data_IF_346153814626
#
_entry.id   IF_346153814626
#
_cell.length_a   1.000
_cell.length_b   1.000
_cell.length_c   1.000
_cell.angle_alpha   90.00
_cell.angle_beta   90.00
_cell.angle_gamma   90.00
#
_symmetry.space_group_name_H-M   'P 1'
#
loop_
_entity.id
_entity.type
_entity.pdbx_description
1 polymer ?
#
# COMPACT_ATOMS: atom_id res chain seq x y z
N UNK A 1 20.93 -0.42 -9.88
CA UNK A 1 19.81 0.46 -8.64
C UNK A 1 20.43 1.08 -7.99
N UNK A 2 19.77 2.60 -7.24
CA UNK A 2 20.58 2.96 -5.76
C UNK A 2 19.09 2.48 -5.17
N UNK A 3 19.64 2.44 -4.02
CA UNK A 3 18.60 1.99 -2.53
C UNK A 3 17.65 3.13 -2.91
N UNK A 4 18.16 4.03 -3.03
CA UNK A 4 17.08 5.24 -3.13
C UNK A 4 15.95 4.91 -4.34
N UNK A 5 16.25 4.60 -5.36
CA UNK A 5 14.94 4.19 -6.33
C UNK A 5 14.51 2.68 -6.46
N UNK A 6 15.29 2.11 -5.46
CA UNK A 6 14.67 0.85 -5.34
C UNK A 6 13.34 1.07 -4.16
N UNK A 7 13.46 2.23 -3.21
CA UNK A 7 12.52 2.27 -2.39
C UNK A 7 11.37 2.92 -3.16
N UNK A 8 11.88 3.74 -3.73
CA UNK A 8 10.54 4.65 -4.94
C UNK A 8 9.91 3.28 -5.38
N UNK A 9 10.46 2.53 -5.97
CA UNK A 9 9.45 1.39 -6.90
C UNK A 9 8.68 0.78 -5.87
N UNK A 10 9.46 0.91 -4.65
CA UNK A 10 7.97 -0.46 -3.99
C UNK A 10 7.15 0.57 -3.45
N UNK A 11 7.69 1.91 -3.19
CA UNK A 11 6.34 2.96 -2.68
C UNK A 11 5.19 3.02 -4.06
N UNK A 12 5.89 2.76 -5.23
CA UNK A 12 4.71 2.95 -6.08
C UNK A 12 4.04 1.75 -6.54
N UNK A 13 4.38 0.81 -6.24
CA UNK A 13 3.84 -0.81 -5.51
C UNK A 13 3.19 -1.12 -4.86
N UNK A 14 3.09 -0.65 -3.46
CA UNK A 14 1.96 0.06 -2.61
C UNK A 14 1.17 0.22 -2.76
N UNK A 15 1.48 1.82 -3.19
CA UNK A 15 0.44 2.91 -3.78
C UNK A 15 -0.79 1.96 -4.66
N UNK A 16 -0.22 1.50 -5.88
CA UNK A 16 -0.99 0.63 -6.63
C UNK A 16 -1.95 -0.39 -6.09
N UNK A 17 -1.35 -1.05 -5.05
CA UNK A 17 -1.63 -1.79 -4.30
C UNK A 17 -2.91 -1.33 -3.31
N UNK A 18 -2.90 0.08 -2.70
CA UNK A 18 -3.61 0.39 -1.67
C UNK A 18 -4.87 1.04 -2.42
N UNK A 19 -4.65 1.41 -3.82
CA UNK A 19 -5.55 1.84 -4.55
C UNK A 19 -6.56 0.38 -4.96
N UNK A 20 -6.12 -0.13 -5.47
CA UNK A 20 -6.68 -1.56 -5.60
C UNK A 20 -7.78 -2.46 -4.39
N UNK A 21 -7.27 -2.24 -3.64
CA UNK A 21 -8.03 -2.85 -2.36
C UNK A 21 -8.75 -1.90 -1.79
N UNK A 22 -8.74 -0.16 -1.64
CA UNK A 22 -9.40 0.83 -1.83
C UNK A 22 -10.90 0.76 -2.25
N UNK A 23 -10.80 0.97 -3.93
CA UNK A 23 -11.05 1.00 -4.73
C UNK A 23 -12.03 0.18 -5.47
N UNK A 24 -11.35 -1.01 -5.82
CA UNK A 24 -11.97 -2.22 -5.99
C UNK A 24 -12.43 -3.57 -4.96
N UNK A 25 -11.44 -3.67 -3.77
CA UNK A 25 -11.61 -5.08 -3.43
C UNK A 25 -12.88 -4.78 -2.09
N UNK A 26 -12.48 -3.43 -1.81
CA UNK A 26 -13.49 -3.14 -0.34
C UNK A 26 -14.79 -2.54 -0.73
N UNK A 27 -14.88 -2.18 -2.01
CA UNK A 27 -16.38 -1.57 -2.74
C UNK A 27 -17.07 -2.93 -2.69
N UNK A 28 -16.07 -4.03 -3.96
CA UNK A 28 -16.78 -4.88 -4.13
C UNK A 28 -17.20 -6.34 -2.47
N UNK A 29 -16.09 -6.22 -1.51
CA UNK A 29 -16.64 -7.17 -0.48
C UNK A 29 -17.92 -6.79 -0.17
N UNK A 30 -17.96 -5.18 0.09
CA UNK A 30 -18.74 -4.52 0.68
C UNK A 30 -20.33 -4.55 0.32
N UNK A 31 -20.02 -4.72 -1.12
CA UNK A 31 -21.53 -5.20 -1.43
C UNK A 31 -21.94 -6.72 -2.03
N UNK A 32 -20.80 -7.83 -1.92
CA UNK A 32 -20.92 -9.06 -2.22
C UNK A 32 -20.20 -9.89 -1.21
N UNK A 33 -19.67 -9.45 -0.15
CA UNK A 33 -19.21 -10.32 0.96
C UNK A 33 -17.89 -10.44 1.14
N UNK A 34 -17.38 -10.61 -0.50
CA UNK A 34 -15.68 -10.67 -0.43
C UNK A 34 -15.26 -10.01 -1.92
N UNK A 35 -14.06 -9.92 -1.43
CA UNK A 35 -13.35 -9.19 -2.85
C UNK A 35 -13.40 -10.24 -4.26
N UNK A 36 -12.99 -9.68 -5.40
CA UNK A 36 -12.89 -10.20 -6.72
C UNK A 36 -11.49 -11.89 -5.84
N UNK A 37 -10.89 -11.05 -4.71
CA UNK A 37 -9.38 -12.77 -4.23
C UNK A 37 -10.25 -13.16 -3.41
N UNK A 38 -11.47 -13.24 -3.07
CA UNK A 38 -12.31 -13.56 -1.81
C UNK A 38 -11.54 -13.69 -0.88
N UNK A 39 -11.94 -12.67 -0.53
CA UNK A 39 -11.17 -11.76 0.90
C UNK A 39 -12.82 -11.21 1.69
N UNK A 40 -12.78 -11.58 2.77
CA UNK A 40 -13.73 -11.18 3.64
C UNK A 40 -13.53 -9.76 3.62
N UNK A 41 -14.57 -8.47 3.76
CA UNK A 41 -14.63 -7.32 4.17
C UNK A 41 -12.96 -7.14 5.05
N UNK A 42 -13.61 -7.51 6.51
CA UNK A 42 -12.66 -7.28 7.65
C UNK A 42 -11.46 -7.73 6.72
N UNK A 43 -10.85 -8.90 6.14
CA UNK A 43 -9.75 -9.41 5.91
C UNK A 43 -9.30 -7.92 4.75
N UNK A 44 -10.28 -7.30 3.80
CA UNK A 44 -9.72 -5.81 3.10
C UNK A 44 -8.96 -4.72 3.90
N UNK A 45 -9.93 -4.29 5.19
CA UNK A 45 -9.66 -3.63 5.92
C UNK A 45 -8.54 -3.48 6.37
N UNK A 46 -8.12 -5.43 7.28
CA UNK A 46 -6.42 -5.54 7.62
C UNK A 46 -5.38 -5.20 6.87
N UNK A 47 -5.84 -5.48 5.70
CA UNK A 47 -4.60 -5.71 4.19
C UNK A 47 -4.49 -4.30 3.86
N UNK A 48 -5.48 -3.10 3.61
CA UNK A 48 -5.30 -1.31 3.46
C UNK A 48 -4.90 -0.89 4.74
N UNK A 49 -5.17 -1.11 5.92
CA UNK A 49 -3.97 -0.84 7.50
C UNK A 49 -2.47 -1.08 7.35
N UNK A 50 -2.56 -2.54 6.60
CA UNK A 50 -1.02 -2.97 6.45
C UNK A 50 0.09 -2.18 5.79
N UNK A 51 -0.45 -1.86 4.25
CA UNK A 51 -0.35 -1.74 3.42
C UNK A 51 0.20 0.09 3.91
N UNK A 52 -1.07 0.46 4.08
CA UNK A 52 -0.54 2.14 4.59
C UNK A 52 0.60 2.56 5.47
N UNK A 53 0.16 1.39 6.77
CA UNK A 53 1.64 1.45 7.59
C UNK A 53 2.89 1.04 6.75
N UNK A 54 2.87 0.44 6.21
CA UNK A 54 4.26 -0.02 5.14
C UNK A 54 4.29 1.21 4.17
N UNK A 55 3.68 2.10 3.71
CA UNK A 55 3.73 3.22 2.96
C UNK A 55 4.48 4.30 3.57
N UNK A 56 3.87 4.46 4.71
CA UNK A 56 4.44 5.27 6.00
C UNK A 56 5.89 5.20 6.44
N UNK A 57 6.12 3.76 6.41
CA UNK A 57 7.74 3.37 7.00
C UNK A 57 8.57 3.72 5.69
N UNK A 58 8.12 3.59 4.33
CA UNK A 58 9.05 3.76 3.05
C UNK A 58 9.16 5.64 2.90
N UNK A 59 8.09 6.09 3.18
CA UNK A 59 8.05 7.48 2.98
C UNK A 59 8.88 8.13 3.89
N UNK A 60 8.91 7.77 5.27
CA UNK A 60 9.91 8.17 6.38
C UNK A 60 11.15 8.18 5.98
N UNK A 61 11.65 6.84 5.38
CA UNK A 61 13.48 6.06 4.86
C UNK A 61 13.57 7.15 3.85
N UNK A 62 12.62 7.68 2.55
CA UNK A 62 12.85 8.10 1.84
C UNK A 62 13.27 9.64 2.20
N UNK A 63 12.71 10.16 3.25
CA UNK A 63 12.68 11.62 3.52
C UNK A 63 14.00 11.71 4.19
N UNK A 64 14.19 10.88 5.41
CA UNK A 64 15.51 10.28 6.47
C UNK A 64 16.81 10.67 5.18
N UNK A 65 16.62 9.14 3.73
CA UNK A 65 17.64 9.71 2.64
C UNK A 65 18.18 10.83 1.84
N UNK A 66 16.67 11.72 1.62
CA UNK A 66 16.49 12.94 0.89
C UNK A 66 17.63 13.96 1.82
N UNK A 67 17.39 13.89 3.56
CA UNK A 67 18.03 15.30 4.22
C UNK A 67 19.29 14.85 4.14
N UNK A 68 19.85 13.43 3.92
CA UNK A 68 21.39 12.99 4.14
C UNK A 68 21.92 13.41 2.78
N UNK A 69 21.31 13.70 1.55
CA UNK A 69 21.76 13.70 0.25
C UNK A 69 22.27 15.55 0.06
N UNK A 70 21.10 16.32 1.25
CA UNK A 70 21.20 17.99 1.04
C UNK A 70 22.56 18.03 1.83
#
# INVERSE_FOLDING_TARGET
MDQFDTLIEQLGQLNERARQLEDVDYITASYKGFSNEGLTLDEVKDQITEVHHQIATLERQLDDMSDDLS
#
